data_IF_816905874324
#
_entry.id   IF_816905874324
#
_cell.length_a   1.000
_cell.length_b   1.000
_cell.length_c   1.000
_cell.angle_alpha   90.00
_cell.angle_beta   90.00
_cell.angle_gamma   90.00
#
_symmetry.space_group_name_H-M   'P 1'
#
loop_
_entity.id
_entity.type
_entity.pdbx_description
1 polymer ?
#
# COMPACT_ATOMS: atom_id res chain seq x y z
N UNK A 1 -3.90 2.41 9.66
CA UNK A 1 -3.17 1.69 10.58
C UNK A 1 -2.28 0.93 9.34
N UNK A 2 -0.83 0.94 9.25
CA UNK A 2 0.06 0.18 8.67
C UNK A 2 -0.19 -1.60 8.87
N UNK A 3 -0.33 -2.04 7.87
CA UNK A 3 -0.42 -3.69 7.80
C UNK A 3 0.64 -4.40 7.40
N UNK A 4 1.11 -5.38 7.19
CA UNK A 4 1.98 -6.33 6.59
C UNK A 4 2.00 -6.16 5.27
N UNK A 5 3.24 -5.57 5.05
CA UNK A 5 3.71 -5.52 3.11
C UNK A 5 4.64 -6.06 3.04
N UNK A 6 5.30 -5.72 1.98
CA UNK A 6 6.77 -6.13 1.61
C UNK A 6 7.72 -5.34 1.75
N UNK A 7 8.97 -5.56 2.39
CA UNK A 7 9.72 -4.70 2.80
C UNK A 7 10.33 -4.12 1.17
N UNK A 8 10.71 -3.06 1.82
CA UNK A 8 10.94 -2.15 0.07
C UNK A 8 10.37 -2.14 -1.35
N UNK A 9 9.33 -2.57 -0.77
CA UNK A 9 8.57 -3.03 -2.20
C UNK A 9 7.17 -2.52 -1.70
N UNK A 10 6.36 -2.67 -1.00
CA UNK A 10 4.93 -2.53 -0.72
C UNK A 10 4.43 -2.18 0.43
N UNK A 11 3.87 -1.04 0.86
CA UNK A 11 3.27 -0.48 2.15
C UNK A 11 1.75 -0.69 1.66
N UNK A 12 1.11 -1.73 3.02
CA UNK A 12 -0.41 -1.34 2.97
C UNK A 12 -1.19 -0.99 4.47
N UNK A 13 -1.83 -0.12 3.74
CA UNK A 13 -2.80 0.59 4.95
C UNK A 13 -4.17 0.30 5.12
N UNK A 14 -4.76 0.42 6.70
CA UNK A 14 -5.95 -0.29 6.39
C UNK A 14 -6.42 0.74 6.99
N UNK A 15 -8.04 1.13 6.95
CA UNK A 15 -8.79 2.03 7.38
C UNK A 15 -10.17 1.79 7.62
N UNK A 16 -10.68 0.92 8.87
CA UNK A 16 -12.09 0.34 8.81
C UNK A 16 -12.29 -1.01 7.51
N UNK A 17 -13.29 -1.08 6.84
CA UNK A 17 -13.19 -2.03 5.72
C UNK A 17 -12.10 -1.70 4.65
N UNK A 18 -11.93 -0.22 4.63
CA UNK A 18 -11.26 0.35 3.65
C UNK A 18 -9.71 -0.36 3.47
N UNK A 19 -8.78 0.52 2.00
CA UNK A 19 -7.57 0.12 2.43
C UNK A 19 -6.84 0.56 1.07
N UNK A 20 -5.49 0.64 1.44
CA UNK A 20 -4.55 1.50 0.62
C UNK A 20 -3.46 0.66 0.01
N UNK A 21 -2.99 0.44 -0.78
CA UNK A 21 -2.13 -0.59 -1.42
C UNK A 21 -1.03 0.59 -2.24
N UNK A 22 0.37 0.67 -1.76
CA UNK A 22 1.58 1.31 -2.73
C UNK A 22 2.56 0.56 -3.24
N UNK A 23 2.84 0.67 -4.08
CA UNK A 23 3.95 -0.54 -4.57
C UNK A 23 5.00 1.03 -5.08
N UNK A 24 6.33 0.22 -4.95
CA UNK A 24 7.31 1.05 -5.43
C UNK A 24 7.71 0.24 -6.10
N UNK A 25 8.10 0.93 -7.34
CA UNK A 25 9.05 1.38 -8.84
C UNK A 25 10.06 1.64 -8.59
N UNK A 26 11.17 1.63 -9.49
CA UNK A 26 12.14 2.28 -9.98
C UNK A 26 12.17 3.63 -9.85
N UNK A 27 11.10 4.29 -11.13
CA UNK A 27 10.57 5.87 -10.73
C UNK A 27 9.27 6.28 -10.60
N UNK A 28 8.22 5.38 -9.58
CA UNK A 28 7.12 5.65 -9.39
C UNK A 28 6.75 4.27 -8.72
N UNK A 29 5.59 5.68 -7.68
CA UNK A 29 5.09 4.55 -6.66
C UNK A 29 3.14 4.57 -7.47
N UNK A 30 2.85 3.49 -7.21
CA UNK A 30 1.32 3.04 -7.28
C UNK A 30 1.11 3.20 -6.63
N UNK A 31 -0.60 3.57 -6.42
CA UNK A 31 -1.61 3.80 -5.14
C UNK A 31 -2.90 3.33 -5.85
N UNK A 32 -3.35 2.14 -5.09
CA UNK A 32 -4.59 1.60 -4.93
C UNK A 32 -5.35 1.69 -4.13
N UNK A 33 -6.24 2.29 -3.82
CA UNK A 33 -7.59 2.61 -3.19
C UNK A 33 -8.52 1.27 -3.28
N UNK A 34 -9.00 0.74 -2.21
CA UNK A 34 -10.31 -0.06 -1.94
C UNK A 34 -10.97 0.17 -0.99
N UNK A 35 -12.79 0.31 -0.92
CA UNK A 35 -13.04 0.52 0.45
C UNK A 35 -13.75 -0.77 1.18
#
# INVERSE_FOLDING_TARGET
MVIQGEPGAVIRGKKGSAGVTIKKTTCALIFGLYD
#
